data_IF_109171586044
#
_entry.id   IF_109171586044
#
_cell.length_a   1.000
_cell.length_b   1.000
_cell.length_c   1.000
_cell.angle_alpha   90.00
_cell.angle_beta   90.00
_cell.angle_gamma   90.00
#
_symmetry.space_group_name_H-M   'P 1'
#
loop_
_entity.id
_entity.type
_entity.pdbx_description
1 polymer ?
#
# COMPACT_ATOMS: atom_id res chain seq x y z
N UNK A 1 9.27 -6.94 -8.22
CA UNK A 1 8.75 -7.21 -9.40
C UNK A 1 9.58 -6.38 -10.67
N UNK A 2 9.16 -6.78 -11.92
CA UNK A 2 10.34 -6.11 -12.71
C UNK A 2 9.24 -5.95 -14.04
N UNK A 3 9.14 -4.95 -14.79
CA UNK A 3 8.32 -4.42 -16.06
C UNK A 3 8.28 -5.64 -17.28
N UNK A 4 9.09 -6.66 -17.11
CA UNK A 4 8.92 -7.78 -18.24
C UNK A 4 7.78 -8.68 -17.33
N UNK A 5 7.37 -8.90 -15.86
CA UNK A 5 6.73 -8.99 -15.40
C UNK A 5 5.36 -8.49 -15.25
N UNK A 6 5.06 -7.11 -15.58
CA UNK A 6 3.71 -6.25 -16.09
C UNK A 6 3.47 -6.78 -17.10
N UNK A 7 4.12 -6.97 -18.31
CA UNK A 7 3.92 -7.23 -19.54
C UNK A 7 3.57 -8.67 -19.99
N UNK A 8 4.30 -9.50 -19.19
CA UNK A 8 4.01 -10.69 -19.46
C UNK A 8 2.36 -11.34 -18.89
N UNK A 9 2.14 -10.73 -17.81
CA UNK A 9 0.56 -10.95 -17.06
C UNK A 9 0.02 -9.91 -17.66
N UNK A 10 0.13 -8.76 -18.71
CA UNK A 10 -0.97 -8.23 -19.34
C UNK A 10 -1.89 -7.28 -18.27
N UNK A 11 -0.85 -6.52 -17.55
CA UNK A 11 -1.20 -5.35 -16.49
C UNK A 11 -1.57 -3.83 -17.35
N UNK A 12 -2.75 -3.73 -16.83
CA UNK A 12 -3.01 -2.56 -17.21
C UNK A 12 -2.39 -1.55 -16.89
N UNK A 13 -2.68 -0.34 -17.82
CA UNK A 13 -1.71 0.62 -17.85
C UNK A 13 -2.54 2.12 -17.65
N UNK A 14 -2.48 3.07 -16.94
CA UNK A 14 -0.93 3.75 -15.97
C UNK A 14 -1.33 2.64 -15.05
N UNK A 15 -2.52 2.14 -14.41
CA UNK A 15 -2.32 1.70 -13.07
C UNK A 15 -3.36 0.09 -13.04
N UNK A 16 -2.41 -1.20 -12.78
CA UNK A 16 -3.69 -2.38 -12.72
C UNK A 16 -4.55 -2.49 -11.27
N UNK A 17 -5.43 -1.92 -10.88
CA UNK A 17 -6.20 -2.25 -9.55
C UNK A 17 -5.52 -3.95 -9.18
N UNK A 18 -5.93 -4.77 -9.98
CA UNK A 18 -5.70 -6.15 -9.90
C UNK A 18 -4.72 -6.26 -8.84
N UNK A 19 -2.96 -5.76 -9.15
CA UNK A 19 -1.92 -5.74 -9.03
C UNK A 19 -1.95 -5.09 -7.57
N UNK A 20 -2.04 -3.97 -7.83
CA UNK A 20 -2.44 -2.90 -6.65
C UNK A 20 -3.24 -3.74 -5.14
N UNK A 21 -4.18 -4.48 -5.13
CA UNK A 21 -4.72 -5.07 -4.68
C UNK A 21 -4.20 -6.20 -3.99
N UNK A 22 -3.51 -6.76 -4.83
CA UNK A 22 -2.86 -8.32 -4.62
C UNK A 22 -1.39 -7.56 -3.32
N UNK A 23 -0.53 -6.82 -3.87
CA UNK A 23 0.25 -6.05 -3.32
C UNK A 23 0.04 -5.55 -1.75
N UNK A 24 -1.27 -4.93 -1.98
CA UNK A 24 -1.88 -4.73 -0.17
C UNK A 24 -2.18 -5.97 0.26
N UNK A 25 -2.58 -6.90 0.00
CA UNK A 25 -2.96 -8.02 0.43
C UNK A 25 -1.84 -8.68 1.03
N UNK A 26 -0.84 -8.69 0.18
CA UNK A 26 0.42 -9.42 0.74
C UNK A 26 1.21 -8.42 1.90
N UNK A 27 0.97 -7.49 1.65
CA UNK A 27 1.60 -6.40 3.06
C UNK A 27 0.52 -6.87 4.25
N UNK A 28 -0.58 -7.04 3.73
CA UNK A 28 -1.34 -7.50 5.25
C UNK A 28 -1.47 -8.60 5.90
N UNK A 29 -0.65 -9.39 4.70
CA UNK A 29 -0.55 -10.93 5.66
C UNK A 29 1.03 -10.90 5.99
N UNK A 30 2.17 -10.08 6.01
CA UNK A 30 3.52 -10.07 6.30
C UNK A 30 3.01 -9.07 7.94
N UNK A 31 1.82 -8.38 7.55
CA UNK A 31 1.50 -7.20 9.08
C UNK A 31 1.31 -8.22 10.11
N UNK A 32 0.36 -9.55 9.49
CA UNK A 32 -0.38 -10.06 10.60
C UNK A 32 0.34 -10.90 11.30
N UNK A 33 1.27 -11.57 9.90
CA UNK A 33 2.41 -12.88 10.41
C UNK A 33 3.29 -12.39 11.22
N UNK A 34 3.85 -10.94 10.84
CA UNK A 34 5.32 -10.68 11.69
C UNK A 34 4.86 -9.85 12.61
N UNK A 35 6.09 -9.54 13.86
CA UNK A 35 5.23 -9.32 15.01
C UNK A 35 6.08 -7.40 15.05
N UNK A 36 5.99 -6.72 15.36
CA UNK A 36 6.40 -5.42 15.63
C UNK A 36 5.87 -4.08 14.37
N UNK A 37 5.38 -4.57 13.56
CA UNK A 37 4.98 -3.79 12.02
C UNK A 37 4.29 -2.46 12.42
N UNK A 38 4.58 -1.23 12.60
CA UNK A 38 3.55 -0.55 13.21
C UNK A 38 2.57 0.61 11.70
N UNK A 39 3.25 0.70 10.86
CA UNK A 39 2.80 1.21 9.24
C UNK A 39 3.48 0.59 8.38
N UNK A 40 2.66 -0.05 7.26
CA UNK A 40 3.83 0.12 6.34
C UNK A 40 2.73 1.03 4.65
N UNK A 41 3.92 1.22 3.92
CA UNK A 41 3.05 2.16 2.82
C UNK A 41 3.67 1.27 1.18
N UNK A 42 2.74 1.10 0.25
CA UNK A 42 2.78 0.39 -1.06
C UNK A 42 2.58 1.51 -2.26
N UNK A 43 2.92 1.20 -3.18
CA UNK A 43 3.02 2.05 -4.55
C UNK A 43 3.54 1.52 -5.45
N UNK A 44 2.93 1.43 -6.99
CA UNK A 44 3.64 0.41 -7.36
C UNK A 44 3.75 -0.85 -7.24
N UNK A 45 5.15 -1.53 -7.37
CA UNK A 45 6.14 -2.74 -7.05
C UNK A 45 6.45 -2.58 -6.15
N UNK A 46 6.58 -1.32 -5.02
CA UNK A 46 7.13 -1.44 -4.00
C UNK A 46 6.37 -2.05 -2.40
N UNK A 47 6.92 -1.74 -1.54
CA UNK A 47 6.10 -1.91 -0.29
C UNK A 47 7.27 -1.89 0.60
N UNK A 48 6.81 -0.67 1.85
CA UNK A 48 7.84 -0.42 2.83
C UNK A 48 7.45 -0.80 4.57
N UNK A 49 7.90 -1.15 5.33
CA UNK A 49 7.91 -1.86 6.47
C UNK A 49 8.27 -1.08 7.61
N UNK A 50 7.43 -0.45 8.49
CA UNK A 50 8.24 0.15 9.82
C UNK A 50 8.42 -0.90 11.16
N UNK A 51 9.53 -1.31 11.64
CA UNK A 51 9.49 -2.40 12.69
C UNK A 51 9.53 -0.97 13.69
N UNK A 52 8.71 -1.20 14.98
CA UNK A 52 8.71 -0.14 16.33
C UNK A 52 10.05 -0.19 16.26
N UNK A 53 10.53 1.02 16.86
CA UNK A 53 11.84 1.81 17.30
C UNK A 53 12.56 0.65 18.20
N UNK A 54 11.72 0.46 19.30
CA UNK A 54 12.28 -0.95 20.36
C UNK A 54 12.37 -2.14 20.37
N UNK A 55 11.83 -2.29 19.28
CA UNK A 55 11.58 -3.94 18.77
C UNK A 55 12.34 -4.83 18.76
N UNK A 56 12.64 -5.93 19.59
CA UNK A 56 13.86 -6.86 20.02
C UNK A 56 13.53 -8.22 19.43
N UNK A 57 12.83 -7.88 18.12
CA UNK A 57 12.76 -8.91 17.47
C UNK A 57 13.40 -9.61 16.61
N UNK A 58 13.74 -10.75 16.47
CA UNK A 58 14.98 -11.55 16.19
C UNK A 58 16.53 -11.06 16.79
N UNK A 59 16.45 -10.29 18.19
CA UNK A 59 17.56 -9.73 18.26
C UNK A 59 17.79 -8.24 17.45
N UNK A 60 17.21 -7.85 16.74
CA UNK A 60 17.19 -6.64 15.79
C UNK A 60 18.18 -7.23 14.38
N UNK A 61 18.49 -8.49 14.31
CA UNK A 61 19.16 -8.86 12.89
C UNK A 61 18.95 -8.59 11.87
N UNK A 62 19.26 -7.33 11.01
CA UNK A 62 18.69 -7.21 9.69
C UNK A 62 18.29 -8.24 8.79
N UNK A 63 19.50 -8.87 8.96
CA UNK A 63 18.93 -10.55 7.97
C UNK A 63 17.33 -10.89 7.93
N UNK A 64 17.54 -11.25 9.58
CA UNK A 64 16.04 -11.95 9.54
C UNK A 64 14.75 -10.95 9.07
N UNK A 65 14.71 -9.78 9.59
CA UNK A 65 14.04 -8.45 8.84
C UNK A 65 13.78 -9.36 7.82
N UNK A 66 14.74 -8.75 7.07
CA UNK A 66 14.59 -8.34 5.26
C UNK A 66 14.76 -9.76 4.69
N UNK A 67 14.71 -11.13 5.26
CA UNK A 67 14.10 -12.49 4.59
C UNK A 67 13.18 -13.03 4.77
N UNK A 68 12.47 -12.83 6.37
CA UNK A 68 10.92 -12.98 6.27
C UNK A 68 10.22 -12.26 5.97
N UNK A 69 10.45 -10.66 5.83
CA UNK A 69 9.30 -9.85 4.65
C UNK A 69 9.29 -10.34 3.79
N UNK A 70 10.27 -10.70 3.30
CA UNK A 70 10.74 -10.94 1.28
C UNK A 70 10.05 -12.48 1.36
N UNK A 71 10.39 -13.10 2.05
CA UNK A 71 9.68 -14.46 2.26
C UNK A 71 8.17 -15.16 1.94
N UNK A 72 7.30 -13.87 3.10
CA UNK A 72 6.40 -13.70 3.64
C UNK A 72 5.48 -13.44 2.46
N UNK A 73 6.06 -12.05 1.93
CA UNK A 73 5.72 -11.36 0.52
C UNK A 73 5.67 -12.04 -0.50
N UNK A 74 6.48 -13.05 -0.55
CA UNK A 74 6.80 -13.38 -2.22
C UNK A 74 5.63 -14.95 -1.88
N UNK A 75 5.80 -15.28 -1.23
CA UNK A 75 4.54 -16.89 -0.80
C UNK A 75 3.30 -16.25 -1.07
N UNK A 76 2.94 -15.24 -0.17
CA UNK A 76 1.74 -14.65 0.14
C UNK A 76 1.27 -14.05 -1.83
N UNK A 77 2.06 -13.39 -2.52
CA UNK A 77 1.80 -12.96 -3.98
C UNK A 77 1.64 -14.41 -4.66
N UNK A 78 2.19 -15.45 -4.17
CA UNK A 78 1.67 -16.21 -5.42
C UNK A 78 0.42 -17.62 -4.74
N UNK A 79 0.45 -17.03 -3.67
CA UNK A 79 -1.03 -17.72 -2.64
C UNK A 79 -2.19 -16.95 -3.18
N UNK A 80 -2.19 -15.32 -2.72
CA UNK A 80 -3.34 -14.75 -3.31
C UNK A 80 -3.29 -14.47 -4.98
N UNK A 81 -2.61 -14.76 -5.52
CA UNK A 81 -2.71 -14.50 -6.77
C UNK A 81 -4.08 -14.43 -8.09
N UNK A 82 -4.87 -15.90 -7.15
CA UNK A 82 -6.01 -15.79 -8.46
C UNK A 82 -7.03 -15.22 -7.67
N UNK A 83 -6.67 -14.90 -6.44
CA UNK A 83 -7.89 -13.70 -5.77
C UNK A 83 -8.23 -12.53 -6.13
N UNK A 84 -7.51 -12.35 -7.46
CA UNK A 84 -6.96 -10.78 -8.00
C UNK A 84 -6.86 -11.07 -9.31
N UNK A 85 -6.49 -12.05 -9.83
CA UNK A 85 -6.24 -12.62 -11.28
C UNK A 85 -6.97 -13.92 -11.49
N UNK A 86 -7.89 -13.99 -11.46
CA UNK A 86 -9.30 -14.55 -12.04
C UNK A 86 -9.03 -15.58 -12.85
N UNK A 87 -8.77 -14.62 -14.15
CA UNK A 87 -8.73 -15.10 -15.91
C UNK A 87 -6.98 -15.12 -16.13
N UNK A 88 -6.03 -14.59 -15.52
CA UNK A 88 -5.39 -14.36 -15.53
C UNK A 88 -4.20 -15.44 -15.39
N UNK A 89 -3.38 -16.49 -15.62
CA UNK A 89 -2.27 -17.65 -14.67
C UNK A 89 -1.09 -17.00 -14.59
N UNK A 90 -0.71 -17.15 -13.43
CA UNK A 90 0.70 -16.39 -13.31
C UNK A 90 1.63 -17.81 -13.87
N UNK A 91 2.59 -17.02 -15.08
CA UNK A 91 2.98 -17.51 -15.92
C UNK A 91 4.53 -17.87 -15.11
N UNK A 92 5.07 -17.40 -14.05
CA UNK A 92 6.45 -17.35 -13.31
C UNK A 92 6.16 -17.11 -12.27
N UNK A 93 7.24 -17.75 -10.86
CA UNK A 93 7.15 -17.20 -9.52
C UNK A 93 7.93 -15.56 -10.01
N UNK A 94 7.41 -14.31 -9.04
CA UNK A 94 8.08 -13.27 -9.03
C UNK A 94 9.01 -13.44 -8.03
N UNK A 95 10.10 -12.37 -8.15
CA UNK A 95 11.34 -12.20 -7.54
C UNK A 95 11.27 -10.86 -6.77
N UNK A 96 11.10 -10.84 -5.50
CA UNK A 96 10.99 -9.33 -5.38
C UNK A 96 12.89 -8.94 -4.54
N UNK A 97 13.23 -7.84 -4.71
CA UNK A 97 14.54 -7.55 -3.60
C UNK A 97 14.11 -7.13 -2.68
N UNK A 98 15.06 -6.79 -1.51
CA UNK A 98 14.58 -6.52 -0.20
C UNK A 98 15.52 -5.65 0.54
N UNK A 99 15.64 -4.62 1.37
CA UNK A 99 16.34 -3.79 1.98
C UNK A 99 16.44 -3.33 3.43
N UNK A 100 17.34 -2.89 4.54
CA UNK A 100 17.28 -2.52 5.68
C UNK A 100 17.75 -1.37 5.49
N UNK A 101 16.51 -0.29 6.45
CA UNK A 101 17.39 0.93 6.70
C UNK A 101 17.18 1.25 7.76
N UNK A 102 18.03 2.08 8.82
CA UNK A 102 17.67 2.76 9.82
C UNK A 102 17.44 4.07 9.87
N UNK A 103 16.47 4.66 10.57
CA UNK A 103 16.35 6.08 10.48
C UNK A 103 16.61 6.08 11.92
N UNK A 104 17.57 7.27 12.84
CA UNK A 104 17.73 7.69 14.02
C UNK A 104 16.56 8.40 14.89
N UNK A 105 15.61 8.66 13.93
CA UNK A 105 14.75 9.68 14.33
C UNK A 105 13.09 9.75 13.77
N UNK A 106 12.42 9.97 14.48
CA UNK A 106 10.87 10.41 13.90
C UNK A 106 10.90 10.61 12.81
N UNK A 107 11.36 12.23 12.90
CA UNK A 107 11.40 13.00 11.54
C UNK A 107 12.41 12.39 10.68
N UNK A 108 13.36 11.60 10.79
CA UNK A 108 13.77 10.93 9.24
C UNK A 108 12.85 9.99 8.65
N UNK A 109 12.54 9.50 9.66
CA UNK A 109 11.27 7.97 9.23
C UNK A 109 9.91 8.47 8.30
N UNK A 110 9.43 10.30 9.05
CA UNK A 110 8.68 10.14 8.13
C UNK A 110 9.22 11.53 7.14
N UNK A 111 10.09 11.81 6.79
CA UNK A 111 10.81 12.20 5.70
C UNK A 111 10.63 11.34 4.66
N UNK A 112 11.01 9.87 5.20
CA UNK A 112 11.09 8.97 4.28
C UNK A 112 9.90 8.39 3.20
N UNK A 113 9.00 8.41 4.96
CA UNK A 113 7.61 7.82 4.18
C UNK A 113 6.74 9.08 3.07
N UNK A 114 7.15 10.53 3.31
CA UNK A 114 6.88 11.83 2.44
C UNK A 114 7.44 11.44 1.51
N UNK A 115 9.04 11.33 1.24
CA UNK A 115 9.41 11.28 -0.10
C UNK A 115 9.21 9.79 -1.15
N UNK A 116 8.57 8.48 -0.33
CA UNK A 116 8.10 7.71 -1.21
C UNK A 116 6.83 7.94 -1.82
N UNK A 117 6.12 8.48 -0.87
CA UNK A 117 4.87 9.35 -1.35
C UNK A 117 4.58 10.21 -2.31
N UNK A 118 5.59 11.28 -2.40
CA UNK A 118 5.75 12.43 -3.25
C UNK A 118 6.08 11.54 -4.79
N UNK A 119 7.73 10.47 -4.48
CA UNK A 119 7.49 9.83 -5.91
C UNK A 119 6.56 8.99 -6.29
N UNK A 120 5.80 8.49 -5.35
CA UNK A 120 4.63 7.67 -5.70
C UNK A 120 3.55 8.70 -6.82
N UNK A 121 3.12 10.13 -6.33
CA UNK A 121 2.12 11.28 -6.89
C UNK A 121 3.43 11.65 -8.41
N UNK A 122 4.26 12.02 -8.22
CA UNK A 122 4.99 11.96 -9.55
C UNK A 122 5.04 11.24 -10.94
N UNK A 123 5.04 9.76 -10.25
CA UNK A 123 5.22 8.93 -10.98
C UNK A 123 4.05 8.67 -11.49
N UNK A 124 3.27 8.62 -10.53
CA UNK A 124 1.32 8.56 -11.23
C UNK A 124 0.76 9.44 -12.18
N UNK A 125 1.16 10.86 -12.00
CA UNK A 125 0.94 11.54 -13.11
C UNK A 125 1.60 11.57 -14.28
N UNK A 126 3.13 11.49 -14.19
CA UNK A 126 3.98 10.89 -15.55
C UNK A 126 3.46 9.94 -16.28
N UNK A 127 3.08 8.90 -15.51
CA UNK A 127 2.55 7.73 -15.96
C UNK A 127 1.16 7.77 -16.83
N UNK A 128 0.27 8.64 -16.12
CA UNK A 128 -1.40 8.98 -16.63
C UNK A 128 -1.47 9.61 -17.67
N UNK A 129 -0.64 10.38 -17.77
CA UNK A 129 0.26 11.42 -19.11
C UNK A 129 0.63 10.37 -20.24
N UNK A 130 1.39 9.84 -20.20
CA UNK A 130 1.84 8.79 -20.81
C UNK A 130 1.04 7.86 -21.72
N UNK A 131 0.53 7.28 -21.04
CA UNK A 131 -0.31 5.83 -21.20
C UNK A 131 -1.49 6.60 -22.09
N UNK A 132 -1.65 7.85 -21.23
CA UNK A 132 -2.84 8.57 -22.41
C UNK A 132 -2.24 9.14 -24.17
N UNK A 133 -1.22 9.37 -23.77
CA UNK A 133 -0.37 9.92 -24.76
C UNK A 133 -0.46 8.44 -26.76
N UNK A 134 -0.19 7.40 -25.50
CA UNK A 134 0.05 6.29 -26.51
C UNK A 134 -1.06 5.83 -26.82
N UNK A 135 -2.51 5.54 -25.99
CA UNK A 135 -3.58 5.24 -26.18
C UNK A 135 -4.62 5.58 -26.60
N UNK A 136 -4.82 6.84 -26.41
CA UNK A 136 -5.54 7.68 -26.81
C UNK A 136 -5.16 8.83 -28.37
N UNK A 137 -3.93 9.03 -28.13
CA UNK A 137 -2.98 9.65 -29.14
C UNK A 137 -2.85 8.89 -30.41
N UNK A 138 -2.61 7.51 -29.65
CA UNK A 138 -1.17 6.67 -30.81
C UNK A 138 -0.31 7.21 -31.14
N UNK A 139 0.29 8.18 -30.41
CA UNK A 139 1.75 8.25 -30.03
C UNK A 139 2.56 7.16 -29.92
N UNK A 140 3.54 6.49 -30.19
CA UNK A 140 4.87 5.60 -29.75
C UNK A 140 5.58 6.28 -28.34
N UNK A 141 6.41 4.85 -28.07
CA UNK A 141 6.83 5.10 -26.31
C UNK A 141 7.84 6.36 -26.76
N UNK A 142 8.00 6.11 -27.40
CA UNK A 142 9.82 7.69 -27.88
C UNK A 142 9.16 8.93 -28.08
N UNK A 143 7.69 8.87 -28.68
CA UNK A 143 7.51 10.40 -28.62
C UNK A 143 6.55 10.77 -28.02
N UNK A 144 5.63 10.10 -27.01
CA UNK A 144 4.85 10.79 -25.84
C UNK A 144 6.47 10.85 -24.80
N UNK A 145 7.68 10.19 -24.67
CA UNK A 145 8.44 10.33 -23.71
C UNK A 145 9.43 12.05 -24.18
N UNK A 146 9.40 11.96 -25.12
CA UNK A 146 9.72 13.42 -26.10
C UNK A 146 8.71 14.54 -25.37
N UNK A 147 7.53 14.16 -26.54
CA UNK A 147 6.79 15.08 -25.59
C UNK A 147 6.48 15.68 -24.36
N UNK A 148 6.78 14.78 -23.73
CA UNK A 148 6.86 15.11 -22.01
C UNK A 148 8.07 15.38 -21.06
N UNK A 149 8.89 15.64 -22.00
CA UNK A 149 10.43 15.99 -21.63
C UNK A 149 10.77 17.51 -21.54
N UNK A 150 11.07 17.75 -20.38
CA UNK A 150 11.24 19.19 -19.81
C UNK A 150 9.84 19.68 -19.35
N UNK A 151 8.73 18.96 -19.15
CA UNK A 151 7.59 19.32 -18.99
C UNK A 151 7.42 18.98 -17.04
N UNK A 152 6.64 20.65 -16.75
CA UNK A 152 6.30 20.53 -15.47
C UNK A 152 5.28 19.57 -15.01
N UNK A 153 5.05 19.66 -13.46
CA UNK A 153 3.49 18.96 -12.99
C UNK A 153 2.11 19.77 -13.74
N UNK A 154 2.59 20.91 -14.39
CA UNK A 154 1.24 22.01 -14.36
C UNK A 154 0.96 21.88 -15.62
N UNK A 155 1.83 21.41 -16.50
CA UNK A 155 1.78 21.45 -18.36
C UNK A 155 1.08 19.95 -18.22
N UNK A 156 1.71 18.99 -17.45
CA UNK A 156 1.08 17.23 -17.27
C UNK A 156 -0.47 17.65 -17.35
N UNK A 157 -0.94 18.21 -16.25
CA UNK A 157 -1.71 18.64 -15.54
C UNK A 157 -2.90 18.82 -16.76
N UNK A 158 -2.24 20.10 -17.32
CA UNK A 158 -3.01 20.62 -18.75
C UNK A 158 -3.19 20.11 -19.83
N UNK A 159 -1.82 18.95 -20.11
CA UNK A 159 -2.24 18.27 -21.02
C UNK A 159 -2.97 17.07 -20.98
N UNK A 160 -3.64 16.44 -19.80
CA UNK A 160 -4.11 15.78 -19.18
C UNK A 160 -5.65 16.02 -18.99
N UNK A 161 -5.82 17.10 -19.21
CA UNK A 161 -7.33 18.18 -19.11
C UNK A 161 -7.89 18.72 -20.48
N UNK A 162 -6.79 19.03 -20.92
CA UNK A 162 -6.85 19.99 -22.55
C UNK A 162 -7.50 18.55 -23.46
N UNK A 163 -6.68 17.75 -23.58
CA UNK A 163 -5.90 17.05 -24.94
C UNK A 163 -7.11 15.38 -24.27
N UNK A 164 -7.13 15.45 -23.24
CA UNK A 164 -7.81 14.24 -22.94
C UNK A 164 -9.46 13.73 -22.35
N UNK A 165 -9.30 15.72 -21.50
CA UNK A 165 -10.49 15.76 -20.83
C UNK A 165 -10.36 15.01 -19.57
N UNK A 166 -9.38 14.75 -19.43
CA UNK A 166 -9.27 13.64 -17.66
C UNK A 166 -8.67 14.75 -16.67
N UNK A 167 -9.52 14.72 -15.83
CA UNK A 167 -9.21 15.95 -14.41
C UNK A 167 -8.07 14.72 -13.57
N UNK A 168 -7.16 14.61 -13.40
CA UNK A 168 -6.34 13.83 -12.48
C UNK A 168 -6.26 13.76 -10.85
N UNK A 169 -6.93 15.23 -10.58
CA UNK A 169 -7.90 15.13 -8.84
C UNK A 169 -8.85 14.36 -9.03
N UNK A 170 -9.20 13.94 -9.87
CA UNK A 170 -10.52 12.95 -10.26
C UNK A 170 -9.97 11.01 -10.21
N UNK A 171 -8.38 10.79 -10.30
CA UNK A 171 -8.14 9.50 -10.35
C UNK A 171 -8.20 9.33 -8.96
N UNK A 172 -8.17 7.58 -8.84
CA UNK A 172 -8.81 7.12 -7.32
C UNK A 172 -7.45 7.35 -6.84
N UNK A 173 -7.82 7.43 -4.82
CA UNK A 173 -6.69 8.26 -4.19
C UNK A 173 -5.75 6.88 -4.10
N UNK A 174 -5.91 5.41 -4.40
CA UNK A 174 -4.74 4.37 -4.52
C UNK A 174 -3.58 4.91 -5.34
N UNK A 175 -4.23 5.56 -6.57
CA UNK A 175 -3.16 5.59 -7.71
C UNK A 175 -2.50 6.88 -7.51
N UNK A 176 -3.30 8.11 -6.70
CA UNK A 176 -2.22 9.37 -6.34
C UNK A 176 -1.83 9.55 -5.38
N UNK A 177 -1.83 8.72 -4.14
CA UNK A 177 -1.32 8.54 -2.86
C UNK A 177 -0.85 6.77 -2.96
N UNK A 178 -0.71 6.01 -3.31
CA UNK A 178 -0.63 4.77 -2.47
C UNK A 178 -1.46 4.13 -1.56
N UNK A 179 -0.73 3.01 -0.71
CA UNK A 179 -1.58 2.47 0.23
C UNK A 179 -0.93 2.36 1.54
N UNK A 180 -1.32 2.89 2.28
CA UNK A 180 -0.95 2.77 4.13
C UNK A 180 -1.56 1.89 4.45
N UNK A 181 -0.99 0.96 5.39
CA UNK A 181 -2.12 0.04 6.91
C UNK A 181 -1.00 0.38 8.00
N UNK A 182 -1.96 0.20 8.43
CA UNK A 182 -2.31 0.93 10.01
C UNK A 182 -3.01 0.45 10.68
N UNK A 183 -2.26 -0.21 12.02
CA UNK A 183 -3.62 -1.16 13.25
C UNK A 183 -4.62 0.20 13.97
N UNK A 184 -5.55 -0.17 13.48
CA UNK A 184 -7.05 0.44 14.07
C UNK A 184 -7.65 -0.13 14.96
N UNK A 185 -8.39 0.18 16.50
CA UNK A 185 -8.46 -0.20 17.51
C UNK A 185 -10.41 0.14 16.76
N UNK A 186 -10.64 -0.74 16.65
CA UNK A 186 -12.39 -1.46 16.09
C UNK A 186 -13.50 -1.39 16.96
N UNK A 187 -14.08 -0.97 17.64
CA UNK A 187 -15.34 -1.45 18.38
C UNK A 187 -16.21 -3.06 17.66
N UNK A 188 -16.22 -3.97 18.17
CA UNK A 188 -17.18 -5.14 17.58
C UNK A 188 -18.53 -5.18 18.64
N UNK A 189 -19.51 -4.96 18.05
CA UNK A 189 -20.85 -5.02 18.82
C UNK A 189 -21.17 -6.60 18.51
N UNK A 190 -21.13 -7.31 19.58
CA UNK A 190 -22.16 -8.82 19.31
C UNK A 190 -22.58 -8.88 20.42
N UNK A 191 -24.01 -9.84 19.58
CA UNK A 191 -25.20 -10.33 21.05
C UNK A 191 -24.90 -11.17 21.30
N UNK A 192 -24.73 -11.49 22.44
CA UNK A 192 -24.22 -12.99 22.98
C UNK A 192 -25.42 -13.18 23.88
N UNK A 193 -25.91 -14.61 24.04
CA UNK A 193 -27.04 -14.56 25.19
C UNK A 193 -26.07 -15.00 26.35
N UNK A 194 -26.19 -14.80 27.33
CA UNK A 194 -25.56 -14.76 28.59
C UNK A 194 -26.90 -15.26 29.42
N UNK A 195 -26.37 -16.53 30.35
CA UNK A 195 -27.17 -17.20 30.59
C UNK A 195 -26.63 -17.44 32.37
N UNK A 196 -27.27 -16.57 33.23
CA UNK A 196 -27.48 -16.88 34.74
C UNK A 196 -27.56 -17.92 35.51
N UNK A 197 -26.87 -18.70 36.39
CA UNK A 197 -27.00 -19.84 36.80
C UNK A 197 -28.68 -20.49 37.04
N UNK A 198 -29.55 -18.82 37.41
CA UNK A 198 -30.40 -19.20 38.46
C UNK A 198 -31.89 -19.43 36.86
N UNK A 199 -31.65 -18.75 35.75
CA UNK A 199 -32.58 -18.55 34.94
C UNK A 199 -32.63 -19.03 33.68
N UNK A 200 -33.95 -19.63 33.45
CA UNK A 200 -33.87 -20.89 32.03
C UNK A 200 -33.76 -20.04 30.54
N UNK A 201 -34.21 -19.03 30.63
CA UNK A 201 -33.87 -17.91 29.44
C UNK A 201 -32.89 -17.45 29.56
N UNK A 202 -32.03 -16.94 28.50
CA UNK A 202 -30.89 -16.26 28.59
C UNK A 202 -31.37 -14.87 27.69
N UNK A 203 -30.16 -14.23 28.78
CA UNK A 203 -30.97 -12.07 28.39
C UNK A 203 -30.03 -12.05 27.13
N UNK A 204 -30.11 -11.58 25.68
CA UNK A 204 -29.45 -11.23 24.96
C UNK A 204 -28.99 -9.57 25.42
N UNK A 205 -27.37 -9.77 25.85
CA UNK A 205 -26.97 -8.33 25.66
C UNK A 205 -25.95 -7.99 24.86
N UNK A 206 -25.98 -6.82 24.32
CA UNK A 206 -24.63 -6.41 23.75
C UNK A 206 -23.67 -6.43 23.98
N UNK A 207 -22.23 -6.95 24.16
CA UNK A 207 -21.22 -6.55 24.03
C UNK A 207 -19.99 -6.01 23.23
N UNK A 208 -19.84 -5.08 23.62
CA UNK A 208 -18.85 -4.43 22.80
C UNK A 208 -17.30 -4.62 23.10
N UNK A 209 -16.69 -5.00 21.93
CA UNK A 209 -15.02 -5.93 22.09
C UNK A 209 -13.92 -5.18 21.44
N UNK A 210 -13.36 -4.87 21.55
CA UNK A 210 -12.47 -3.81 20.94
C UNK A 210 -11.55 -4.56 20.25
N UNK A 211 -11.38 -4.75 19.32
CA UNK A 211 -10.52 -5.57 18.33
C UNK A 211 -9.08 -4.82 17.73
N UNK A 212 -8.09 -4.72 17.80
CA UNK A 212 -7.24 -4.17 16.63
C UNK A 212 -7.38 -5.04 15.39
N UNK A 213 -7.30 -4.47 14.15
CA UNK A 213 -7.65 -4.55 13.16
C UNK A 213 -6.64 -3.98 11.61
N UNK A 214 -6.28 -4.71 10.70
CA UNK A 214 -5.49 -3.93 10.20
C UNK A 214 -6.45 -2.97 8.81
N UNK A 215 -6.06 -2.09 8.77
CA UNK A 215 -6.86 -0.68 7.74
C UNK A 215 -5.98 -0.18 6.41
N UNK A 216 -6.66 -0.78 5.34
CA UNK A 216 -6.12 -0.13 4.34
C UNK A 216 -6.66 1.93 3.43
N UNK A 217 -5.50 2.50 3.82
CA UNK A 217 -5.47 3.92 3.46
C UNK A 217 -5.20 4.67 2.80
N UNK A 218 -5.57 5.84 1.54
CA UNK A 218 -5.31 5.85 0.88
C UNK A 218 -5.36 7.59 1.21
N UNK A 219 -4.41 8.03 2.11
CA UNK A 219 -4.20 9.33 2.59
C UNK A 219 -2.92 9.70 2.86
N UNK A 220 -2.64 11.03 2.75
CA UNK A 220 -1.46 12.07 2.87
C UNK A 220 -0.92 11.51 3.71
N UNK A 221 0.53 11.34 4.06
CA UNK A 221 1.39 10.97 4.81
C UNK A 221 2.27 12.26 5.12
N UNK A 222 2.53 12.85 3.83
CA UNK A 222 3.12 14.40 3.86
C UNK A 222 2.74 15.32 5.03
N UNK A 223 1.82 15.31 4.75
CA UNK A 223 1.29 16.65 5.95
C UNK A 223 1.07 16.13 7.69
N UNK A 224 1.32 16.83 8.47
CA UNK A 224 0.81 16.57 9.44
C UNK A 224 -0.79 15.94 10.23
N UNK A 225 -1.24 16.14 9.07
CA UNK A 225 -2.27 15.58 9.65
C UNK A 225 -2.45 14.02 10.10
N UNK A 226 -2.29 12.99 9.73
CA UNK A 226 -2.06 12.01 9.56
C UNK A 226 -1.46 11.35 10.93
N UNK A 227 -0.57 11.86 11.05
CA UNK A 227 0.53 11.84 12.33
C UNK A 227 -0.14 12.15 13.57
N UNK A 228 -0.80 13.11 13.47
CA UNK A 228 -1.70 13.40 14.46
C UNK A 228 -2.73 12.58 15.16
N UNK A 229 -3.37 12.08 13.92
CA UNK A 229 -4.52 11.44 13.88
C UNK A 229 -3.88 10.04 14.37
N UNK A 230 -3.06 9.63 14.01
CA UNK A 230 -2.22 8.09 14.47
C UNK A 230 -0.97 8.17 15.38
N UNK A 231 -0.79 9.19 16.30
CA UNK A 231 0.23 9.00 17.20
C UNK A 231 1.04 8.03 17.48
N UNK A 232 0.44 6.96 17.88
CA UNK A 232 0.54 5.50 18.59
C UNK A 232 1.61 5.00 17.85
N UNK A 233 2.31 5.39 16.19
CA UNK A 233 2.86 5.04 15.30
C UNK A 233 4.17 5.41 15.62
N UNK A 234 4.20 6.33 16.26
CA UNK A 234 5.57 7.28 16.45
C UNK A 234 6.34 6.75 18.04
N UNK A 235 5.03 7.07 18.81
CA UNK A 235 5.32 7.27 20.34
C UNK A 235 5.65 6.18 20.97
N UNK A 236 5.06 5.11 20.12
CA UNK A 236 5.19 3.70 20.87
C UNK A 236 4.67 3.36 22.16
N UNK A 237 3.77 2.26 22.30
CA UNK A 237 3.34 2.17 23.71
C UNK A 237 4.17 2.23 24.92
N UNK A 238 4.32 2.85 25.94
CA UNK A 238 5.19 2.97 26.79
C UNK A 238 5.41 1.57 27.94
#
# INVERSE_FOLDING_TARGET
ITSRFAEKHNFAKPNDSRALHLMTKCAQTVMQELEDIVIAYGQSDEYSFVFRKRSNWFKRRASKFMTLVASQFASSYVFYWRDYFEDQPLLYPPGFDGRVVLYPSNQTLKDYLSWRQADCHINNLYNTVFWALIQQSGLTPVQAQQRLKGTLTADKNEILFSEFHINYNNEPHMYRKGTVLVWQKVNEVRTQEIRLPAEMEGEKMAVTRTRTKLVALNCDLIGDAFWKEHPEILEGED
#
